data_IF_985761474457
#
_entry.id   IF_985761474457
#
_cell.length_a   1.000
_cell.length_b   1.000
_cell.length_c   1.000
_cell.angle_alpha   90.00
_cell.angle_beta   90.00
_cell.angle_gamma   90.00
#
_symmetry.space_group_name_H-M   'P 1'
#
loop_
_entity.id
_entity.type
_entity.pdbx_description
1 polymer ?
#
# COMPACT_ATOMS: atom_id res chain seq x y z
N UNK A 1 -3.64 -1.00 5.33
CA UNK A 1 -4.53 0.45 4.79
C UNK A 1 -3.79 0.78 3.36
N UNK A 2 -2.61 1.03 3.91
CA UNK A 2 -1.51 1.62 3.01
C UNK A 2 -1.51 0.92 1.66
N UNK A 3 -0.81 -0.78 1.92
CA UNK A 3 -0.71 -1.71 1.04
C UNK A 3 -1.84 -1.67 0.23
N UNK A 4 -3.47 -1.61 0.48
CA UNK A 4 -4.22 -1.35 0.30
C UNK A 4 -4.47 -0.46 -1.05
N UNK A 5 -4.59 0.83 -0.72
CA UNK A 5 -4.22 2.15 -1.34
C UNK A 5 -3.73 1.71 -2.28
N UNK A 6 -2.37 1.26 -2.40
CA UNK A 6 -1.23 1.02 -3.39
C UNK A 6 -1.59 0.25 -4.60
N UNK A 7 -2.20 -0.98 -4.05
CA UNK A 7 -3.23 -2.11 -4.87
C UNK A 7 -4.24 -1.49 -5.43
N UNK A 8 -4.69 -0.17 -4.95
CA UNK A 8 -6.12 0.42 -5.62
C UNK A 8 -5.25 1.28 -6.95
N UNK A 9 -4.44 1.98 -6.41
CA UNK A 9 -3.99 2.43 -7.40
C UNK A 9 -3.10 1.72 -8.62
N UNK A 10 -2.60 0.71 -8.62
CA UNK A 10 -2.11 -0.55 -9.68
C UNK A 10 -3.67 -0.81 -10.50
N UNK A 11 -4.74 -0.95 -9.92
CA UNK A 11 -5.65 -1.20 -10.63
C UNK A 11 -6.27 -0.39 -11.23
N UNK A 12 -6.12 0.93 -10.78
CA UNK A 12 -6.87 2.36 -11.51
C UNK A 12 -5.84 2.61 -12.65
N UNK A 13 -4.82 2.27 -12.56
CA UNK A 13 -3.78 1.75 -13.84
C UNK A 13 -4.14 0.81 -14.99
N UNK A 14 -4.66 -0.20 -14.70
CA UNK A 14 -5.01 -1.66 -15.33
C UNK A 14 -3.95 -2.10 -15.25
N UNK A 15 -3.19 -1.94 -13.96
CA UNK A 15 -2.18 -3.48 -13.87
C UNK A 15 -3.18 -4.72 -13.38
N UNK A 16 -2.77 -5.64 -13.75
CA UNK A 16 -3.88 -7.34 -13.81
C UNK A 16 -3.65 -7.59 -12.61
N UNK A 17 -3.87 -8.66 -12.52
CA UNK A 17 -3.67 -9.57 -11.04
C UNK A 17 -2.32 -10.33 -10.57
N UNK A 18 -1.35 -10.25 -11.35
CA UNK A 18 0.13 -10.57 -10.96
C UNK A 18 0.22 -9.51 -10.06
N UNK A 19 0.32 -7.99 -10.91
CA UNK A 19 1.13 -7.36 -10.59
C UNK A 19 0.39 -7.11 -8.72
N UNK A 20 -0.96 -7.25 -8.96
CA UNK A 20 -1.88 -7.53 -7.49
C UNK A 20 -1.47 -8.27 -6.67
N UNK A 21 -1.48 -9.21 -6.91
CA UNK A 21 -0.65 -10.20 -6.02
C UNK A 21 1.47 -9.87 -5.85
N UNK A 22 1.42 -9.53 -6.28
CA UNK A 22 2.90 -8.72 -5.82
C UNK A 22 2.76 -7.94 -5.17
N UNK A 23 1.97 -7.06 -5.08
CA UNK A 23 1.78 -5.98 -3.96
C UNK A 23 1.54 -6.59 -2.57
N UNK A 24 0.64 -7.40 -2.55
CA UNK A 24 0.20 -7.74 -1.62
C UNK A 24 1.08 -8.90 -0.87
N UNK A 25 1.95 -9.49 -1.65
CA UNK A 25 3.29 -10.39 -0.86
C UNK A 25 4.38 -8.84 -0.58
N UNK A 26 4.87 -8.37 -1.52
CA UNK A 26 5.76 -7.61 -1.11
C UNK A 26 5.22 -6.58 0.48
N UNK A 27 3.96 -5.72 0.37
CA UNK A 27 3.18 -5.23 1.29
C UNK A 27 3.19 -6.26 2.46
N UNK A 28 3.10 -7.04 2.90
CA UNK A 28 3.07 -7.98 3.47
C UNK A 28 4.18 -8.51 4.44
N UNK A 29 5.47 -8.51 3.36
CA UNK A 29 6.97 -8.38 4.04
C UNK A 29 7.14 -7.52 4.45
N UNK A 30 6.73 -6.02 3.90
CA UNK A 30 7.25 -4.59 4.34
C UNK A 30 6.44 -4.52 5.47
N UNK A 31 5.11 -5.31 6.44
CA UNK A 31 4.75 -5.03 7.70
C UNK A 31 5.55 -6.33 8.23
N UNK A 32 5.62 -6.68 7.94
CA UNK A 32 6.37 -7.93 8.84
C UNK A 32 7.87 -7.45 9.46
N UNK A 33 8.81 -7.10 8.47
CA UNK A 33 9.64 -6.15 9.13
C UNK A 33 9.61 -5.22 9.69
N UNK A 34 8.70 -3.57 9.22
CA UNK A 34 8.38 -3.26 10.73
C UNK A 34 8.04 -3.79 11.70
N UNK A 35 6.62 -4.66 11.65
CA UNK A 35 6.16 -5.15 12.94
C UNK A 35 7.92 -5.73 13.93
N UNK A 36 8.08 -6.44 13.08
CA UNK A 36 9.42 -7.62 13.98
C UNK A 36 10.37 -6.60 14.41
N UNK A 37 10.77 -5.20 13.74
CA UNK A 37 11.53 -4.16 14.35
C UNK A 37 10.90 -3.45 15.60
N UNK A 38 9.75 -3.56 15.83
CA UNK A 38 8.83 -3.04 16.52
C UNK A 38 8.86 -3.99 18.00
N UNK A 39 9.20 -5.22 17.67
CA UNK A 39 9.54 -6.69 18.62
C UNK A 39 7.96 -7.51 18.43
N UNK A 40 7.15 -7.21 17.35
CA UNK A 40 5.81 -8.09 17.22
C UNK A 40 6.60 -9.90 16.86
N UNK A 41 6.07 -10.71 16.46
CA UNK A 41 5.96 -11.83 16.05
C UNK A 41 6.12 -12.01 14.92
N UNK A 42 6.85 -12.44 14.01
CA UNK A 42 7.17 -12.89 12.66
C UNK A 42 5.88 -13.51 12.11
N UNK A 43 5.16 -14.55 12.81
CA UNK A 43 4.28 -15.81 12.63
C UNK A 43 2.44 -14.48 12.62
N UNK A 44 2.49 -13.74 13.53
CA UNK A 44 1.73 -12.62 13.67
C UNK A 44 0.96 -12.07 11.70
N UNK A 45 2.01 -12.09 11.07
CA UNK A 45 2.15 -11.52 9.73
C UNK A 45 1.49 -12.72 8.87
N UNK A 46 1.98 -13.69 8.95
CA UNK A 46 1.59 -14.55 8.23
C UNK A 46 0.43 -15.21 8.65
N UNK A 47 -0.48 -15.27 9.75
CA UNK A 47 -1.98 -15.12 9.92
C UNK A 47 -3.20 -14.72 9.56
N UNK A 48 -4.35 -14.99 9.98
CA UNK A 48 -5.07 -14.43 9.64
C UNK A 48 -5.21 -12.75 10.09
N UNK A 49 -4.64 -12.46 11.08
CA UNK A 49 -4.48 -10.93 11.23
C UNK A 49 -3.27 -10.41 10.69
N UNK A 50 -3.28 -11.16 10.15
CA UNK A 50 -1.79 -9.86 9.11
C UNK A 50 -2.39 -10.34 7.60
N UNK A 51 -2.27 -11.52 6.43
CA UNK A 51 -2.36 -12.04 5.56
C UNK A 51 -3.64 -11.92 5.59
N UNK A 52 -4.65 -12.37 6.20
CA UNK A 52 -5.62 -13.03 5.90
C UNK A 52 -6.44 -11.47 5.67
N UNK A 53 -6.08 -10.56 7.05
CA UNK A 53 -7.08 -9.20 6.27
C UNK A 53 -6.62 -8.45 5.56
N UNK A 54 -5.00 -8.77 5.14
CA UNK A 54 -4.44 -7.80 4.05
C UNK A 54 -5.08 -8.06 2.63
N UNK A 55 -5.12 -9.39 2.60
CA UNK A 55 -5.92 -9.88 1.22
C UNK A 55 -7.27 -9.23 1.11
N UNK A 56 -8.45 -9.94 2.23
CA UNK A 56 -9.65 -8.96 2.29
C UNK A 56 -9.89 -7.16 1.66
N UNK A 57 -8.96 -7.34 2.32
CA UNK A 57 -9.06 -5.50 2.69
C UNK A 57 -8.28 -4.91 0.62
N UNK A 58 -7.36 -5.19 0.59
CA UNK A 58 -6.70 -5.25 -0.82
C UNK A 58 -7.32 -6.42 -2.32
N UNK A 59 -8.54 -7.08 -1.96
CA UNK A 59 -9.57 -7.74 -2.52
C UNK A 59 -10.71 -7.09 -3.16
N UNK A 60 -11.71 -6.96 -1.70
CA UNK A 60 -12.83 -6.28 -1.41
C UNK A 60 -13.19 -4.87 -2.58
N UNK A 61 -14.26 -5.45 -3.26
CA UNK A 61 -14.79 -4.00 -3.57
C UNK A 61 -15.38 -2.59 -2.86
N UNK A 62 -15.74 -3.51 -1.45
CA UNK A 62 -16.03 -2.72 -0.45
C UNK A 62 -14.62 -2.01 0.37
N UNK A 63 -13.69 -2.09 0.27
CA UNK A 63 -12.52 -1.58 1.05
C UNK A 63 -12.26 0.07 0.31
N UNK A 64 -12.57 0.79 1.54
CA UNK A 64 -12.25 2.26 0.74
C UNK A 64 -11.60 3.02 0.42
N UNK A 65 -10.49 1.84 1.10
CA UNK A 65 -8.72 2.32 0.70
C UNK A 65 -8.36 1.74 -0.94
N UNK A 66 -9.11 0.66 -1.11
CA UNK A 66 -8.79 -0.25 -2.00
C UNK A 66 -9.53 1.10 -3.42
N UNK A 67 -10.78 1.72 -3.35
CA UNK A 67 -11.54 2.16 -4.07
C UNK A 67 -11.02 3.91 -4.02
N UNK A 68 -10.39 4.09 -2.93
CA UNK A 68 -9.22 5.64 -3.11
C UNK A 68 -8.68 5.25 -3.72
N UNK A 69 -7.84 4.34 -3.89
CA UNK A 69 -6.55 3.92 -4.91
C UNK A 69 -6.87 3.72 -6.06
N UNK A 70 -7.97 3.61 -6.56
CA UNK A 70 -8.12 3.18 -7.46
C UNK A 70 -8.38 4.54 -8.63
N UNK A 71 -9.04 5.61 -8.14
CA UNK A 71 -9.70 7.00 -8.48
C UNK A 71 -8.36 7.77 -8.71
N UNK A 72 -7.66 7.60 -7.61
CA UNK A 72 -6.31 7.92 -7.64
C UNK A 72 -5.82 7.78 -8.69
N UNK A 73 -4.74 6.11 -9.30
CA UNK A 73 -4.46 5.36 -10.13
C UNK A 73 -5.15 6.20 -11.16
N UNK A 74 -6.49 6.15 -11.42
CA UNK A 74 -7.08 6.56 -12.78
C UNK A 74 -7.07 8.06 -12.85
N UNK A 75 -5.68 9.07 -12.23
CA UNK A 75 -5.68 9.88 -11.96
C UNK A 75 -6.54 11.43 -11.29
N UNK A 76 -7.26 11.08 -10.61
CA UNK A 76 -8.11 12.06 -9.52
C UNK A 76 -6.96 12.54 -8.78
N UNK A 77 -7.27 13.49 -8.04
CA UNK A 77 -6.52 14.14 -6.86
C UNK A 77 -6.76 13.43 -5.73
N UNK A 78 -6.29 13.27 -4.43
CA UNK A 78 -6.14 12.60 -2.98
C UNK A 78 -7.69 13.15 -2.68
N UNK A 79 -7.99 14.80 -2.82
CA UNK A 79 -8.80 15.57 -2.14
C UNK A 79 -10.49 14.88 -3.19
N UNK A 80 -10.15 14.63 -4.02
CA UNK A 80 -11.56 14.33 -4.83
C UNK A 80 -11.89 12.58 -4.71
N UNK A 81 -10.99 11.57 -4.50
CA UNK A 81 -10.60 10.91 -4.45
C UNK A 81 -11.41 10.59 -3.27
N UNK A 82 -11.21 11.13 -2.05
CA UNK A 82 -11.56 11.13 -0.76
C UNK A 82 -12.96 11.67 -0.63
N UNK A 83 -13.30 12.47 -1.67
CA UNK A 83 -14.57 13.09 -1.62
C UNK A 83 -15.75 11.90 -2.19
N UNK A 84 -15.13 11.27 -3.21
CA UNK A 84 -16.16 10.57 -4.20
C UNK A 84 -16.16 9.05 -3.38
N UNK A 85 -15.38 8.74 -2.19
CA UNK A 85 -15.19 7.82 -1.63
C UNK A 85 -16.36 7.56 -0.22
N UNK A 86 -16.61 9.14 -0.14
CA UNK A 86 -17.74 9.67 0.90
C UNK A 86 -17.50 9.33 2.29
N UNK A 87 -16.46 8.67 3.24
CA UNK A 87 -16.15 7.96 4.38
C UNK A 87 -14.29 8.22 4.62
N UNK A 88 -14.12 8.16 5.71
CA UNK A 88 -12.82 8.25 6.41
C UNK A 88 -11.78 7.36 5.48
N UNK A 89 -10.81 7.76 4.84
CA UNK A 89 -9.78 6.58 4.32
C UNK A 89 -8.25 6.62 5.12
N UNK A 90 -8.73 5.49 5.69
CA UNK A 90 -7.35 5.24 7.03
C UNK A 90 -6.02 5.37 6.37
N UNK A 91 -6.03 4.57 5.28
CA UNK A 91 -4.76 4.53 4.32
C UNK A 91 -4.09 5.76 4.15
N UNK A 92 -4.60 6.67 4.33
CA UNK A 92 -4.47 7.97 3.81
C UNK A 92 -4.06 8.58 4.88
N UNK A 93 -4.82 8.71 6.12
CA UNK A 93 -4.63 9.09 7.22
C UNK A 93 -3.18 8.61 8.32
N UNK A 94 -3.31 7.54 8.20
CA UNK A 94 -2.11 6.02 8.33
C UNK A 94 -0.82 6.21 7.45
N UNK A 95 -0.77 6.88 6.70
CA UNK A 95 0.65 6.98 6.07
C UNK A 95 1.38 7.56 6.70
N UNK A 96 1.17 9.29 7.23
CA UNK A 96 2.64 9.69 7.63
C UNK A 96 3.12 9.06 8.81
N UNK A 97 2.54 8.60 9.42
CA UNK A 97 3.23 7.98 10.50
C UNK A 97 3.65 6.61 10.24
N UNK A 98 3.04 5.71 9.42
CA UNK A 98 4.20 4.57 8.79
C UNK A 98 5.34 4.79 7.98
N UNK A 99 5.43 6.26 7.16
CA UNK A 99 6.84 6.85 6.95
C UNK A 99 7.64 7.17 8.41
N UNK A 100 6.81 7.92 9.33
CA UNK A 100 7.75 8.00 10.90
C UNK A 100 8.38 6.89 11.65
N UNK A 101 7.50 6.07 11.25
CA UNK A 101 7.73 4.43 12.00
C UNK A 101 8.84 3.46 11.06
N UNK A 102 8.52 3.60 9.68
CA UNK A 102 9.67 3.32 9.09
C UNK A 102 10.99 3.53 9.36
N UNK A 103 11.02 5.35 9.44
CA UNK A 103 12.99 6.28 9.48
C UNK A 103 12.73 6.02 10.97
N UNK A 104 11.90 5.60 11.99
CA UNK A 104 12.39 5.47 13.39
C UNK A 104 13.27 3.92 13.44
N UNK A 105 12.89 2.90 13.23
CA UNK A 105 13.10 1.76 13.18
C UNK A 105 14.00 1.48 11.71
N UNK A 106 14.49 1.94 11.55
CA UNK A 106 15.63 2.38 9.91
C UNK A 106 15.14 0.77 9.19
N UNK A 107 13.88 0.60 8.71
CA UNK A 107 13.15 -0.81 7.81
C UNK A 107 12.62 0.28 6.53
N UNK A 108 13.42 -0.40 5.48
CA UNK A 108 13.30 0.19 4.00
C UNK A 108 11.75 -0.65 3.67
N UNK A 109 10.62 0.10 3.74
CA UNK A 109 9.43 0.37 2.89
C UNK A 109 9.28 0.69 1.47
N UNK A 110 9.52 0.08 0.48
CA UNK A 110 9.24 0.76 -0.71
C UNK A 110 7.98 1.03 -1.06
N UNK A 111 6.88 0.31 -1.00
CA UNK A 111 5.57 0.69 -1.14
C UNK A 111 5.12 1.68 -0.49
N UNK A 112 5.47 1.90 0.95
CA UNK A 112 4.87 2.85 1.23
C UNK A 112 5.80 4.00 1.51
N UNK A 113 6.43 4.10 0.80
CA UNK A 113 7.31 5.17 0.31
C UNK A 113 7.07 5.77 -1.44
N UNK A 114 6.37 4.44 -2.13
CA UNK A 114 6.11 5.01 -3.36
C UNK A 114 4.14 5.73 -3.15
N UNK A 115 3.76 4.98 -2.07
CA UNK A 115 2.39 5.79 -1.97
C UNK A 115 2.68 7.25 -1.83
N UNK A 116 3.45 7.59 -0.48
CA UNK A 116 3.90 8.75 -0.25
C UNK A 116 4.31 9.79 -1.49
N UNK A 117 4.98 9.20 -2.18
CA UNK A 117 5.62 9.90 -3.25
C UNK A 117 4.39 10.43 -4.21
N UNK A 118 3.56 9.07 -4.58
CA UNK A 118 2.29 9.87 -5.30
C UNK A 118 1.53 10.87 -4.57
N UNK A 119 0.78 10.62 -3.62
CA UNK A 119 -0.02 11.39 -2.83
C UNK A 119 0.44 12.50 -2.68
N UNK A 120 1.82 12.65 -1.99
CA UNK A 120 2.32 14.22 -2.14
C UNK A 120 2.71 14.72 -3.34
N UNK A 121 2.60 14.17 -4.64
CA UNK A 121 2.54 14.51 -5.91
C UNK A 121 4.15 14.41 -6.26
N UNK A 122 4.87 14.02 -5.69
CA UNK A 122 6.47 13.64 -6.24
C UNK A 122 6.83 13.13 -7.22
N UNK A 123 5.61 11.76 -7.42
CA UNK A 123 5.66 11.06 -8.50
C UNK A 123 4.32 10.76 -8.90
N UNK A 124 4.78 10.94 -10.56
CA UNK A 124 3.11 10.31 -10.76
C UNK A 124 3.28 8.67 -10.50
N UNK A 125 1.79 8.16 -10.30
CA UNK A 125 1.25 6.91 -9.84
C UNK A 125 2.10 5.92 -10.48
N UNK A 126 1.98 6.00 -12.13
CA UNK A 126 2.68 5.34 -13.68
C UNK A 126 4.11 4.79 -13.31
N UNK A 127 4.71 6.01 -12.91
CA UNK A 127 6.22 5.67 -13.06
C UNK A 127 6.95 5.50 -11.54
N UNK A 128 6.12 5.50 -10.14
CA UNK A 128 6.54 5.22 -9.02
C UNK A 128 6.03 3.63 -9.06
N UNK A 129 4.96 2.91 -9.43
CA UNK A 129 4.36 1.50 -9.90
C UNK A 129 5.89 1.19 -10.62
N UNK A 130 5.86 1.47 -11.56
CA UNK A 130 6.78 0.70 -12.46
C UNK A 130 8.46 0.87 -11.88
N UNK A 131 8.73 2.08 -11.33
CA UNK A 131 10.00 1.30 -10.67
C UNK A 131 9.76 0.38 -9.38
N UNK A 132 8.70 0.41 -8.57
CA UNK A 132 8.83 -0.65 -7.09
C UNK A 132 8.60 -1.70 -8.18
N UNK A 133 7.94 -2.50 -9.02
CA UNK A 133 7.47 -3.43 -10.07
C UNK A 133 8.67 -3.86 -10.82
N UNK A 134 9.94 -3.37 -11.48
CA UNK A 134 11.00 -3.12 -11.47
C UNK A 134 12.54 -3.99 -10.65
N UNK A 135 12.13 -3.49 -8.97
CA UNK A 135 12.54 -3.51 -8.48
C UNK A 135 12.55 -5.66 -8.25
N UNK A 136 14.06 -6.17 -8.00
CA UNK A 136 14.00 -7.59 -8.17
C UNK A 136 13.90 -7.74 -6.36
N UNK A 137 13.56 -8.85 -6.34
CA UNK A 137 13.26 -9.61 -5.47
C UNK A 137 14.26 -9.67 -4.73
N UNK A 138 14.33 -9.25 -3.35
CA UNK A 138 15.75 -9.56 -2.26
C UNK A 138 15.16 -10.93 -1.82
N UNK A 139 15.91 -12.01 -1.60
CA UNK A 139 15.64 -13.18 -0.97
C UNK A 139 14.68 -12.99 0.04
N UNK A 140 13.74 -13.24 0.06
CA UNK A 140 12.54 -13.10 1.20
C UNK A 140 12.87 -14.93 1.88
#
# INVERSE_FOLDING_TARGET
NVIALAVGIAMGLDYGDNAKAALITRGNAELARLGVAMGCKAETFAGLSGMGDLIVTCTSMHSRNLHAGMLIGRGKDVETAKKEVGQVVEGINALPAACKLAKKYKVEMPIVNAVDDILSGRLAARDALATMMGRQLKQE
#
